data_IF_546915272548
#
_entry.id   IF_546915272548
#
_cell.length_a   1.000
_cell.length_b   1.000
_cell.length_c   1.000
_cell.angle_alpha   90.00
_cell.angle_beta   90.00
_cell.angle_gamma   90.00
#
_symmetry.space_group_name_H-M   'P 1'
#
loop_
_entity.id
_entity.type
_entity.pdbx_description
1 polymer ?
#
# COMPACT_ATOMS: atom_id res chain seq x y z
N UNK A 1 25.46 25.99 103.49
CA UNK A 1 25.62 25.35 101.85
C UNK A 1 26.67 26.13 100.82
N UNK A 2 27.49 25.28 100.75
CA UNK A 2 28.76 25.36 100.17
C UNK A 2 28.58 25.67 98.48
N UNK A 3 29.32 27.10 98.04
CA UNK A 3 29.20 27.49 96.41
C UNK A 3 29.33 26.45 95.68
N UNK A 4 29.89 25.21 96.00
CA UNK A 4 29.98 23.91 94.83
C UNK A 4 29.07 23.22 94.52
N UNK A 5 27.58 23.10 95.77
CA UNK A 5 26.48 22.61 95.47
C UNK A 5 25.61 23.14 94.28
N UNK A 6 25.59 24.74 94.21
CA UNK A 6 24.85 25.67 93.81
C UNK A 6 25.58 25.49 91.91
N UNK A 7 26.76 25.26 92.14
CA UNK A 7 27.78 25.54 90.83
C UNK A 7 27.41 24.08 90.49
N UNK A 8 27.26 22.90 91.12
CA UNK A 8 27.19 21.73 90.51
C UNK A 8 25.47 21.48 89.89
N UNK A 9 24.75 22.14 90.89
CA UNK A 9 23.43 21.90 90.35
C UNK A 9 23.15 22.64 89.21
N UNK A 10 23.86 24.25 89.00
CA UNK A 10 23.67 25.07 87.74
C UNK A 10 24.44 23.81 86.36
N UNK A 11 25.32 22.93 86.49
CA UNK A 11 26.17 22.48 85.77
C UNK A 11 25.36 21.02 84.87
N UNK A 12 24.11 20.64 86.03
CA UNK A 12 23.46 19.64 85.74
C UNK A 12 22.17 20.37 85.26
N UNK A 13 21.71 20.90 85.52
CA UNK A 13 20.76 21.82 84.56
C UNK A 13 20.85 22.59 82.90
N UNK A 14 22.15 23.02 82.94
CA UNK A 14 22.88 22.86 81.76
C UNK A 14 23.24 21.63 80.75
N UNK A 15 23.27 20.89 81.72
CA UNK A 15 23.97 19.46 80.66
C UNK A 15 22.42 18.66 80.62
N UNK A 16 21.30 18.93 81.47
CA UNK A 16 20.38 18.65 81.27
C UNK A 16 19.25 19.42 79.54
N UNK A 17 19.51 20.53 79.78
CA UNK A 17 19.12 21.04 78.60
C UNK A 17 19.79 21.16 77.15
N UNK A 18 21.29 20.79 77.18
CA UNK A 18 22.06 21.07 76.17
C UNK A 18 21.72 19.16 75.41
N UNK A 19 21.75 18.29 76.28
CA UNK A 19 21.34 17.38 75.89
C UNK A 19 19.48 16.63 75.19
N UNK A 20 18.48 17.62 76.08
CA UNK A 20 17.15 17.82 75.35
C UNK A 20 17.26 18.49 74.00
N UNK A 21 17.97 19.49 73.87
CA UNK A 21 18.66 20.06 72.76
C UNK A 21 19.27 19.38 71.77
N UNK A 22 19.97 18.64 71.98
CA UNK A 22 20.27 17.39 70.97
C UNK A 22 19.37 16.77 71.05
N UNK A 23 18.90 16.30 71.48
CA UNK A 23 17.41 15.14 70.96
C UNK A 23 17.01 16.16 70.47
N UNK A 24 16.07 17.09 70.52
CA UNK A 24 15.35 18.00 69.66
C UNK A 24 15.70 17.80 68.32
N UNK A 25 16.79 18.01 67.97
CA UNK A 25 17.73 18.70 66.83
C UNK A 25 18.11 17.20 66.13
N UNK A 26 18.38 16.27 66.94
CA UNK A 26 17.97 14.83 66.10
C UNK A 26 16.90 14.63 65.50
N UNK A 27 15.71 14.65 66.30
CA UNK A 27 14.40 14.67 65.91
C UNK A 27 13.96 15.15 64.66
N UNK A 28 14.60 16.36 64.62
CA UNK A 28 14.36 17.50 63.13
C UNK A 28 14.96 16.52 62.06
N UNK A 29 16.14 16.75 62.50
CA UNK A 29 17.32 16.13 61.35
C UNK A 29 16.48 14.73 60.89
N UNK A 30 16.16 13.85 61.67
CA UNK A 30 15.52 12.63 61.06
C UNK A 30 14.25 12.66 60.72
N UNK A 31 13.66 13.54 60.68
CA UNK A 31 12.28 14.02 60.07
C UNK A 31 12.57 14.32 58.39
N UNK A 32 13.68 15.69 58.58
CA UNK A 32 13.97 15.76 57.36
C UNK A 32 14.58 14.99 56.55
N UNK A 33 15.34 14.22 56.64
CA UNK A 33 16.01 12.82 56.10
C UNK A 33 14.85 12.10 55.42
N UNK A 34 14.03 11.73 56.47
CA UNK A 34 12.52 10.78 55.75
C UNK A 34 11.94 11.59 54.92
N UNK A 35 11.64 12.91 55.10
CA UNK A 35 10.81 13.46 54.31
C UNK A 35 11.74 13.65 52.93
N UNK A 36 13.44 13.57 52.76
CA UNK A 36 13.82 13.88 51.53
C UNK A 36 13.68 12.37 51.13
N UNK A 37 13.83 11.41 51.98
CA UNK A 37 14.08 10.03 51.45
C UNK A 37 12.67 9.42 50.76
N UNK A 38 11.26 10.10 50.56
CA UNK A 38 10.06 9.93 50.90
C UNK A 38 9.74 10.81 49.13
N UNK A 39 10.15 11.73 49.35
CA UNK A 39 10.36 12.43 47.75
C UNK A 39 11.23 11.86 46.95
N UNK A 40 12.62 11.78 47.42
CA UNK A 40 13.27 11.00 46.35
C UNK A 40 12.63 9.65 46.07
N UNK A 41 12.13 9.21 46.76
CA UNK A 41 11.37 7.63 45.90
C UNK A 41 10.11 7.95 45.07
N UNK A 42 9.44 9.05 45.71
CA UNK A 42 8.20 9.05 44.46
C UNK A 42 8.76 9.89 43.26
N UNK A 43 9.87 10.53 43.19
CA UNK A 43 10.29 11.13 42.14
C UNK A 43 10.37 9.78 41.17
N UNK A 44 11.79 9.11 41.69
CA UNK A 44 12.61 7.48 40.84
C UNK A 44 11.15 7.43 40.49
N UNK A 45 9.92 6.70 41.11
CA UNK A 45 9.11 6.07 40.77
C UNK A 45 8.40 7.01 39.84
N UNK A 46 7.80 8.00 39.67
CA UNK A 46 7.55 9.14 38.49
C UNK A 46 8.18 9.25 37.20
N UNK A 47 9.56 9.27 37.49
CA UNK A 47 10.37 8.92 36.42
C UNK A 47 10.64 7.76 35.57
N UNK A 48 10.34 6.77 36.02
CA UNK A 48 10.08 5.11 35.65
C UNK A 48 9.16 5.55 34.77
N UNK A 49 7.51 5.59 35.35
CA UNK A 49 6.59 5.15 34.66
C UNK A 49 6.67 5.90 33.59
N UNK A 50 7.10 7.31 34.05
CA UNK A 50 7.33 8.17 32.18
C UNK A 50 8.19 7.57 31.55
N UNK A 51 9.32 6.85 31.80
CA UNK A 51 9.95 6.65 31.37
C UNK A 51 9.50 5.12 30.16
N UNK A 52 8.80 4.03 30.95
CA UNK A 52 7.72 3.20 30.67
C UNK A 52 7.09 3.51 29.77
N UNK A 53 6.33 4.60 30.11
CA UNK A 53 5.35 5.07 29.15
C UNK A 53 5.56 5.81 27.61
N UNK A 54 6.69 6.30 27.53
CA UNK A 54 7.76 6.65 26.23
C UNK A 54 7.83 5.77 25.70
N UNK A 55 8.63 4.79 26.00
CA UNK A 55 9.24 3.44 25.82
C UNK A 55 7.76 2.64 24.97
N UNK A 56 6.95 2.16 25.06
CA UNK A 56 6.10 1.95 25.37
C UNK A 56 5.13 2.70 23.68
N UNK A 57 4.99 3.88 23.62
CA UNK A 57 4.56 4.70 22.92
C UNK A 57 5.08 4.74 21.54
N UNK A 58 6.89 4.71 21.90
CA UNK A 58 7.64 4.84 20.56
C UNK A 58 7.82 3.26 20.11
N UNK A 59 7.86 1.94 20.79
CA UNK A 59 7.44 0.99 20.48
C UNK A 59 6.14 0.54 19.67
N UNK A 60 5.22 0.92 19.97
CA UNK A 60 4.06 1.24 18.95
C UNK A 60 4.07 1.83 17.68
N UNK A 61 4.79 3.22 18.06
CA UNK A 61 4.95 3.95 16.74
C UNK A 61 5.96 2.71 15.85
N UNK A 62 6.92 2.70 16.09
CA UNK A 62 7.75 1.58 15.22
C UNK A 62 7.19 0.52 14.84
N UNK A 63 6.59 -0.46 15.61
CA UNK A 63 5.79 -1.52 14.98
C UNK A 63 4.67 -1.19 13.65
N UNK A 64 3.92 0.24 14.16
CA UNK A 64 2.97 0.58 13.01
C UNK A 64 3.65 0.82 11.40
N UNK A 65 5.01 1.99 11.97
CA UNK A 65 5.76 2.26 11.07
C UNK A 65 6.00 1.16 9.93
N UNK A 66 6.18 -0.03 10.61
CA UNK A 66 7.11 -1.74 10.11
C UNK A 66 5.94 -2.07 9.60
N UNK A 67 4.56 -2.43 10.01
CA UNK A 67 3.52 -2.82 9.29
C UNK A 67 3.14 -2.16 8.19
N UNK A 68 3.27 -0.57 8.30
CA UNK A 68 2.83 0.03 6.73
C UNK A 68 3.61 0.16 5.46
N UNK A 69 5.22 -0.17 6.28
CA UNK A 69 5.73 -0.14 5.10
C UNK A 69 6.00 -1.86 4.62
N UNK A 70 5.77 -3.24 5.28
CA UNK A 70 5.45 -3.90 4.80
C UNK A 70 4.40 -3.98 3.55
N UNK A 71 3.59 -3.65 4.28
CA UNK A 71 2.10 -3.68 3.75
C UNK A 71 2.48 -2.63 1.83
N UNK A 72 3.14 -1.73 2.11
CA UNK A 72 3.51 -1.15 1.00
C UNK A 72 4.53 -2.11 0.11
N UNK A 73 5.47 -2.34 0.40
CA UNK A 73 6.45 -3.78 -0.56
C UNK A 73 5.24 -4.38 -0.90
N UNK A 74 4.41 -5.16 -0.26
CA UNK A 74 3.37 -5.95 -1.09
C UNK A 74 2.81 -5.90 -2.06
N UNK A 75 2.49 -4.49 -1.90
CA UNK A 75 1.68 -3.41 -3.02
C UNK A 75 2.29 -3.54 -4.34
N UNK A 76 3.41 -2.82 -3.56
CA UNK A 76 4.45 -2.51 -4.89
C UNK A 76 4.87 -3.70 -5.85
N UNK A 77 5.43 -5.27 -5.27
CA UNK A 77 5.88 -6.13 -5.57
C UNK A 77 4.48 -6.75 -6.48
N UNK A 78 2.93 -6.15 -6.37
CA UNK A 78 2.16 -6.51 -6.83
C UNK A 78 1.60 -6.16 -7.96
N UNK A 79 1.98 -4.72 -7.54
CA UNK A 79 1.46 -4.06 -9.06
C UNK A 79 2.73 -4.26 -10.00
N UNK A 80 4.32 -4.57 -9.90
CA UNK A 80 5.04 -4.94 -10.64
C UNK A 80 4.67 -5.93 -11.40
N UNK A 81 4.70 -7.21 -10.79
CA UNK A 81 4.09 -8.48 -11.16
C UNK A 81 3.13 -8.15 -12.16
N UNK A 82 1.85 -7.84 -12.03
CA UNK A 82 1.06 -7.52 -13.07
C UNK A 82 1.35 -6.45 -14.03
N UNK A 83 2.44 -5.63 -14.07
CA UNK A 83 2.77 -4.43 -15.08
C UNK A 83 3.75 -5.85 -15.77
N UNK A 84 4.20 -7.00 -15.27
CA UNK A 84 5.48 -7.59 -15.76
C UNK A 84 4.26 -8.43 -17.10
N UNK A 85 2.82 -9.09 -16.04
CA UNK A 85 2.27 -9.96 -16.86
C UNK A 85 1.67 -9.26 -18.29
N UNK A 86 0.82 -8.03 -17.84
CA UNK A 86 0.23 -6.93 -19.12
C UNK A 86 1.33 -7.06 -20.12
N UNK A 87 2.72 -6.89 -20.18
CA UNK A 87 3.66 -6.73 -21.34
C UNK A 87 3.71 -7.67 -22.21
N UNK A 88 3.63 -9.20 -20.69
CA UNK A 88 4.04 -10.54 -21.88
C UNK A 88 3.11 -10.63 -22.47
N UNK A 89 1.55 -10.38 -22.05
CA UNK A 89 -0.20 -10.23 -23.20
C UNK A 89 0.20 -9.31 -24.16
N UNK A 90 0.63 -8.65 -23.96
CA UNK A 90 1.19 -7.53 -25.05
C UNK A 90 1.91 -8.06 -26.09
N UNK A 91 2.95 -8.46 -25.80
CA UNK A 91 3.41 -8.96 -26.87
C UNK A 91 3.40 -10.58 -27.49
N UNK A 92 2.20 -10.97 -26.78
CA UNK A 92 1.72 -12.52 -27.02
C UNK A 92 0.72 -11.91 -27.86
N UNK A 93 -0.12 -10.93 -27.82
CA UNK A 93 -0.95 -10.01 -28.92
C UNK A 93 -0.71 -9.71 -30.31
N UNK A 94 0.63 -8.65 -29.82
CA UNK A 94 1.49 -8.31 -31.13
C UNK A 94 2.07 -9.34 -32.07
N UNK A 95 2.34 -10.58 -31.65
CA UNK A 95 2.94 -11.98 -32.09
C UNK A 95 1.77 -12.51 -32.94
N UNK A 96 0.42 -12.15 -32.18
CA UNK A 96 -0.80 -12.83 -32.99
C UNK A 96 -1.04 -12.79 -34.14
N UNK A 97 -0.38 -12.11 -35.03
CA UNK A 97 -0.47 -11.70 -36.36
C UNK A 97 0.12 -12.71 -37.07
N UNK A 98 1.63 -13.31 -36.71
CA UNK A 98 1.90 -14.85 -37.23
C UNK A 98 1.63 -15.88 -36.87
N UNK A 99 0.47 -16.18 -36.06
CA UNK A 99 -0.09 -17.26 -35.88
C UNK A 99 -0.86 -17.88 -37.26
N UNK A 100 -1.66 -19.43 -37.64
CA UNK A 100 -2.00 -19.67 -38.41
C UNK A 100 -3.87 -19.68 -38.50
N UNK A 101 -3.76 -18.92 -36.89
CA UNK A 101 -5.30 -18.77 -36.35
C UNK A 101 -5.56 -17.01 -36.43
N UNK A 102 -4.54 -16.48 -37.44
CA UNK A 102 -4.71 -15.06 -36.93
C UNK A 102 -6.03 -15.09 -38.17
N UNK A 103 -6.14 -15.42 -39.13
CA UNK A 103 -7.20 -14.94 -39.77
C UNK A 103 -8.76 -15.37 -39.58
N UNK A 104 -8.65 -16.67 -38.80
CA UNK A 104 -9.77 -16.59 -38.33
C UNK A 104 -10.16 -15.59 -37.10
N UNK A 105 -9.08 -15.30 -36.79
CA UNK A 105 -9.35 -13.79 -35.46
C UNK A 105 -9.71 -12.56 -35.76
N UNK A 106 -8.78 -12.77 -36.96
CA UNK A 106 -9.31 -11.00 -37.59
C UNK A 106 -10.79 -11.22 -38.11
N UNK A 107 -11.39 -12.11 -38.58
CA UNK A 107 -12.91 -12.76 -39.22
C UNK A 107 -13.41 -12.02 -38.18
N UNK A 108 -13.08 -13.00 -36.99
CA UNK A 108 -14.38 -12.55 -35.49
C UNK A 108 -13.90 -11.10 -35.15
N UNK A 109 -13.04 -10.17 -35.18
CA UNK A 109 -12.86 -8.95 -35.05
C UNK A 109 -13.96 -8.37 -36.22
N UNK A 110 -13.69 -8.17 -37.29
CA UNK A 110 -14.38 -7.72 -38.36
C UNK A 110 -16.13 -7.70 -38.11
N UNK A 111 -16.49 -9.34 -37.84
CA UNK A 111 -17.72 -9.04 -37.41
C UNK A 111 -18.33 -8.42 -36.30
N UNK A 112 -17.36 -9.08 -35.26
CA UNK A 112 -17.84 -8.19 -34.22
C UNK A 112 -17.88 -6.06 -34.31
N UNK A 113 -17.06 -5.71 -34.47
CA UNK A 113 -16.94 -4.16 -35.59
C UNK A 113 -18.56 -3.97 -35.54
N UNK A 114 -19.09 -5.01 -37.02
CA UNK A 114 -19.65 -4.73 -37.77
C UNK A 114 -20.88 -5.08 -37.42
N UNK A 115 -20.96 -6.23 -36.03
CA UNK A 115 -22.18 -6.50 -35.38
C UNK A 115 -22.26 -4.95 -34.26
N UNK A 116 -21.73 -4.52 -33.77
CA UNK A 116 -21.72 -3.41 -33.16
C UNK A 116 -22.30 -1.86 -33.67
N UNK A 117 -22.46 -1.73 -34.86
CA UNK A 117 -22.26 -0.80 -35.61
C UNK A 117 -22.97 -1.08 -37.19
N UNK A 118 -24.34 -1.25 -36.53
CA UNK A 118 -24.87 -1.40 -38.21
C UNK A 118 -24.66 -0.94 -39.08
N UNK A 119 -24.99 -0.69 -40.32
CA UNK A 119 -25.21 -0.10 -41.85
C UNK A 119 -23.05 0.56 -41.73
N UNK A 120 -22.25 -0.26 -41.17
CA UNK A 120 -20.96 -0.47 -41.27
C UNK A 120 -20.41 0.14 -43.42
N UNK A 121 -20.01 1.29 -43.28
CA UNK A 121 -19.52 1.36 -44.80
C UNK A 121 -18.11 1.42 -45.35
N UNK A 122 -17.51 1.56 -44.40
CA UNK A 122 -15.65 1.46 -44.38
C UNK A 122 -15.55 0.84 -43.22
N UNK A 123 -14.37 -0.35 -43.43
CA UNK A 123 -13.37 -0.92 -42.62
C UNK A 123 -11.52 -0.45 -42.71
N UNK A 124 -11.47 0.20 -42.00
CA UNK A 124 -10.14 0.76 -41.42
C UNK A 124 -9.35 -1.05 -40.79
N UNK A 125 -7.89 -1.04 -41.45
CA UNK A 125 -6.98 -2.09 -41.01
C UNK A 125 -5.58 -1.45 -41.61
N UNK A 126 -4.91 -2.48 -41.40
CA UNK A 126 -3.42 -2.28 -40.91
C UNK A 126 -3.33 -2.57 -42.13
N UNK A 127 -1.98 -2.66 -42.65
CA UNK A 127 -2.34 -2.38 -44.45
C UNK A 127 -1.34 -3.75 -44.40
N UNK A 128 -0.54 -4.76 -43.58
CA UNK A 128 0.03 -6.16 -43.42
C UNK A 128 -1.61 -7.26 -43.53
N UNK A 129 -2.63 -6.22 -42.64
CA UNK A 129 -4.14 -7.00 -42.81
C UNK A 129 -5.01 -7.00 -43.77
N UNK A 130 -4.65 -6.12 -44.83
CA UNK A 130 -5.47 -6.04 -46.03
C UNK A 130 -5.82 -7.02 -46.78
N UNK A 131 -4.78 -7.94 -47.47
CA UNK A 131 -4.95 -8.96 -47.83
C UNK A 131 -5.97 -10.06 -47.98
N UNK A 132 -5.85 -10.23 -46.32
CA UNK A 132 -7.00 -11.26 -45.45
C UNK A 132 -8.34 -10.61 -45.54
N UNK A 133 -8.66 -8.97 -44.67
CA UNK A 133 -9.66 -8.41 -44.71
C UNK A 133 -10.30 -8.73 -45.84
N UNK A 134 -10.06 -7.89 -46.89
CA UNK A 134 -10.57 -7.78 -48.48
C UNK A 134 -11.03 -9.54 -49.08
N UNK A 135 -10.33 -10.65 -48.67
CA UNK A 135 -10.90 -12.07 -48.86
C UNK A 135 -11.95 -12.50 -47.63
N UNK A 136 -12.30 -11.98 -46.55
CA UNK A 136 -13.13 -12.30 -45.81
C UNK A 136 -14.50 -11.32 -45.59
N UNK A 137 -14.19 -9.96 -47.19
CA UNK A 137 -15.30 -9.12 -46.67
C UNK A 137 -15.85 -9.68 -48.43
N UNK A 138 -15.14 -9.98 -49.05
CA UNK A 138 -15.69 -10.29 -50.55
C UNK A 138 -17.02 -10.87 -50.42
N UNK A 139 -17.51 -11.68 -49.35
CA UNK A 139 -19.36 -11.46 -49.52
C UNK A 139 -20.11 -10.86 -48.53
N UNK A 140 -19.51 -9.83 -47.80
CA UNK A 140 -20.34 -9.17 -47.42
C UNK A 140 -21.49 -8.15 -48.42
N UNK A 141 -22.66 -8.36 -47.78
CA UNK A 141 -23.62 -7.33 -47.93
C UNK A 141 -24.54 -6.52 -46.64
N UNK A 142 -24.32 -5.53 -47.11
CA UNK A 142 -23.93 -4.86 -48.38
C UNK A 142 -22.31 -4.01 -48.59
N UNK A 143 -21.84 -4.25 -49.62
CA UNK A 143 -20.97 -3.83 -50.35
C UNK A 143 -19.69 -2.96 -49.25
N UNK A 144 -18.91 -3.82 -48.47
CA UNK A 144 -17.88 -2.40 -47.37
C UNK A 144 -16.95 -2.36 -48.22
N UNK A 145 -16.32 -1.01 -47.81
CA UNK A 145 -15.26 -0.39 -48.38
C UNK A 145 -14.11 -0.35 -47.65
N UNK A 146 -12.54 -1.34 -47.80
CA UNK A 146 -11.38 -1.44 -46.79
C UNK A 146 -10.50 -0.46 -46.98
N UNK A 147 -9.99 0.44 -46.34
CA UNK A 147 -9.14 1.15 -46.37
C UNK A 147 -7.65 0.92 -45.32
N UNK A 148 -6.45 0.65 -45.56
CA UNK A 148 -5.57 0.17 -45.45
C UNK A 148 -4.48 1.46 -44.49
N UNK A 149 -5.00 2.00 -43.78
CA UNK A 149 -4.60 2.86 -42.57
C UNK A 149 -4.37 3.12 -41.18
N UNK A 150 -4.35 1.52 -40.48
CA UNK A 150 -4.20 1.66 -39.33
C UNK A 150 -2.41 1.18 -38.69
N UNK A 151 -2.17 1.84 -38.07
CA UNK A 151 -0.97 0.62 -37.31
C UNK A 151 -1.50 0.35 -36.13
N UNK A 152 -1.64 -0.68 -36.26
CA UNK A 152 -2.11 -1.75 -35.31
C UNK A 152 -1.67 -2.87 -35.13
N UNK A 153 -1.30 -3.74 -34.15
CA UNK A 153 -0.98 -5.28 -33.62
C UNK A 153 -2.23 -6.23 -34.17
N UNK A 154 -3.10 -5.66 -34.33
CA UNK A 154 -4.60 -6.21 -35.35
C UNK A 154 -6.02 -5.85 -35.03
N UNK A 155 -6.81 -6.10 -35.69
CA UNK A 155 -8.26 -5.39 -35.72
C UNK A 155 -8.84 -4.48 -37.06
N UNK A 156 -9.91 -4.17 -36.37
CA UNK A 156 -9.97 -3.50 -37.05
C UNK A 156 -10.81 -1.93 -36.52
N UNK A 157 -11.46 -0.62 -37.26
CA UNK A 157 -12.14 0.40 -36.83
C UNK A 157 -13.37 0.36 -38.08
N UNK A 158 -14.49 -0.23 -37.85
CA UNK A 158 -16.12 0.01 -38.63
C UNK A 158 -16.33 1.72 -38.46
N UNK A 159 -16.56 1.55 -39.85
CA UNK A 159 -16.97 3.08 -39.71
C UNK A 159 -18.44 3.59 -40.36
N UNK A 160 -19.37 4.03 -39.88
CA UNK A 160 -20.69 4.17 -40.63
C UNK A 160 -20.68 5.33 -41.58
N UNK A 161 -21.67 5.45 -42.83
CA UNK A 161 -22.08 6.78 -43.14
C UNK A 161 -22.11 8.44 -42.66
N UNK A 162 -22.35 7.71 -41.02
CA UNK A 162 -22.40 9.40 -40.09
C UNK A 162 -20.90 9.57 -39.59
N UNK A 163 -19.97 8.71 -39.81
CA UNK A 163 -18.88 9.09 -39.42
C UNK A 163 -18.68 8.48 -37.82
N UNK A 164 -19.78 7.93 -37.57
CA UNK A 164 -19.38 7.03 -36.25
C UNK A 164 -18.57 5.73 -36.63
N UNK A 165 -17.57 5.59 -35.20
CA UNK A 165 -16.63 4.64 -35.72
C UNK A 165 -16.68 3.88 -34.26
N UNK A 166 -16.72 2.00 -34.44
CA UNK A 166 -16.35 1.33 -33.52
C UNK A 166 -14.76 0.85 -33.70
N UNK A 167 -13.80 0.85 -32.62
CA UNK A 167 -12.58 0.61 -32.63
C UNK A 167 -12.71 -1.02 -32.28
N UNK A 168 -12.13 -1.91 -32.79
CA UNK A 168 -12.23 -3.53 -32.35
C UNK A 168 -10.62 -4.07 -32.60
N UNK A 169 -9.95 -3.36 -32.02
CA UNK A 169 -8.51 -3.86 -32.62
C UNK A 169 -7.99 -4.64 -31.20
N UNK A 170 -6.79 -5.53 -31.20
CA UNK A 170 -5.91 -6.20 -30.24
C UNK A 170 -5.95 -5.23 -29.16
N UNK A 171 -5.20 -4.26 -29.21
CA UNK A 171 -4.68 -3.28 -27.82
C UNK A 171 -6.19 -2.68 -27.58
N UNK A 172 -7.08 -2.51 -27.98
CA UNK A 172 -8.30 -2.13 -27.59
C UNK A 172 -9.11 -3.21 -26.27
N UNK A 173 -8.78 -3.89 -26.49
CA UNK A 173 -9.57 -5.35 -26.52
C UNK A 173 -8.60 -5.63 -25.74
N UNK A 174 -7.46 -5.57 -25.15
CA UNK A 174 -6.49 -5.45 -23.97
C UNK A 174 -6.27 -4.47 -22.55
N UNK A 175 -6.87 -2.92 -22.92
CA UNK A 175 -7.29 -1.67 -22.74
C UNK A 175 -8.95 -2.38 -22.02
N UNK A 176 -9.68 -2.78 -22.87
CA UNK A 176 -11.05 -3.32 -22.04
C UNK A 176 -11.32 -4.08 -21.33
N UNK A 177 -10.48 -5.30 -21.39
CA UNK A 177 -9.77 -6.43 -20.42
C UNK A 177 -9.50 -5.98 -18.88
N UNK A 178 -8.63 -5.10 -19.44
CA UNK A 178 -7.70 -4.58 -17.94
C UNK A 178 -8.64 -4.61 -16.77
N UNK A 179 -9.53 -4.13 -16.42
CA UNK A 179 -10.37 -4.30 -14.64
C UNK A 179 -10.43 -5.47 -14.59
N UNK A 180 -11.09 -6.41 -15.43
CA UNK A 180 -11.40 -7.82 -15.53
C UNK A 180 -9.68 -8.84 -15.56
N UNK A 181 -8.70 -8.55 -15.96
CA UNK A 181 -7.41 -9.08 -15.72
C UNK A 181 -6.71 -8.79 -14.31
N UNK A 182 -7.19 -7.31 -13.77
CA UNK A 182 -6.44 -7.35 -12.57
C UNK A 182 -7.72 -7.49 -11.23
N UNK A 183 -8.70 -8.16 -11.68
CA UNK A 183 -9.60 -8.80 -10.56
C UNK A 183 -9.06 -10.16 -10.68
N UNK A 184 -8.76 -10.98 -11.86
CA UNK A 184 -8.29 -12.00 -11.90
C UNK A 184 -7.21 -12.34 -10.94
N UNK A 185 -6.01 -11.95 -11.45
CA UNK A 185 -4.92 -11.94 -10.82
C UNK A 185 -4.47 -11.57 -9.29
N UNK A 186 -5.51 -10.59 -8.32
CA UNK A 186 -5.58 -10.29 -7.55
C UNK A 186 -6.01 -11.45 -6.71
N UNK A 187 -7.32 -12.45 -7.13
CA UNK A 187 -7.71 -13.77 -6.78
C UNK A 187 -6.72 -14.65 -6.71
N UNK A 188 -6.13 -15.13 -7.46
CA UNK A 188 -4.99 -15.70 -8.01
C UNK A 188 -3.78 -15.67 -7.01
N UNK A 189 -3.33 -14.68 -6.96
CA UNK A 189 -2.39 -14.63 -5.99
C UNK A 189 -2.76 -14.69 -4.32
N UNK A 190 -4.27 -14.36 -3.45
CA UNK A 190 -4.48 -14.34 -2.46
C UNK A 190 -4.66 -16.11 -2.73
N UNK A 191 -5.41 -17.00 -3.68
CA UNK A 191 -5.51 -18.06 -3.45
C UNK A 191 -3.89 -18.65 -3.10
N UNK A 192 -2.71 -18.11 -4.12
CA UNK A 192 -1.75 -18.99 -3.76
C UNK A 192 -1.13 -18.91 -2.95
N UNK A 193 -1.43 -17.32 -1.93
CA UNK A 193 -0.63 -17.09 -0.60
C UNK A 193 -1.33 -18.12 0.51
N UNK A 194 -2.34 -18.20 0.02
CA UNK A 194 -3.19 -19.25 1.15
C UNK A 194 -3.16 -20.67 1.00
N UNK A 195 -2.23 -21.05 0.14
CA UNK A 195 -1.88 -22.79 0.37
C UNK A 195 -0.39 -22.81 0.78
N UNK A 196 0.18 -21.54 1.25
CA UNK A 196 1.46 -21.56 1.67
C UNK A 196 1.76 -21.20 2.98
N UNK A 197 0.40 -21.30 3.43
CA UNK A 197 0.89 -20.70 5.46
C UNK A 197 0.22 -22.35 5.84
#
# INVERSE_FOLDING_TARGET
MPLTDLLQAIQAEADDEITADLQALRAEADVTVAEASIRAHALERELEMRATTEAQVDAGRRIAAARIAAVRQVRLAREEAYLALRADLAEELESARHSPAYPRLLGELIQGAMTALPGTVLIRVDARDAIIAQKLLASSVPPVTLHPSLSTWGGVHAVDPHGRTVINTLEQRLIDAEPRLRMHYARTIVRAGSKSS
#
